data_IF_273331333609
#
_entry.id   IF_273331333609
#
_cell.length_a   1.000
_cell.length_b   1.000
_cell.length_c   1.000
_cell.angle_alpha   90.00
_cell.angle_beta   90.00
_cell.angle_gamma   90.00
#
_symmetry.space_group_name_H-M   'P 1'
#
loop_
_entity.id
_entity.type
_entity.pdbx_description
1 polymer ?
#
# COMPACT_ATOMS: atom_id res chain seq x y z
N UNK A 1 2.91 -27.02 10.49
CA UNK A 1 3.34 -26.08 9.33
C UNK A 1 3.10 -24.70 10.28
N UNK A 2 4.28 -23.79 10.70
CA UNK A 2 3.90 -22.42 11.33
C UNK A 2 3.91 -21.74 10.07
N UNK A 3 2.28 -21.52 10.31
CA UNK A 3 2.00 -20.41 8.67
C UNK A 3 0.78 -19.22 9.80
N UNK A 4 0.80 -17.96 10.17
CA UNK A 4 0.04 -16.95 10.25
C UNK A 4 -1.33 -16.52 10.02
N UNK A 5 -2.26 -16.93 9.93
CA UNK A 5 -3.39 -16.89 9.14
C UNK A 5 -3.67 -15.45 8.70
N UNK A 6 -3.48 -14.48 10.05
CA UNK A 6 -3.37 -12.93 9.91
C UNK A 6 -2.85 -12.60 9.18
N UNK A 7 -1.39 -12.31 8.80
CA UNK A 7 -0.82 -12.52 7.62
C UNK A 7 -1.22 -12.41 6.17
N UNK A 8 -2.60 -13.61 5.89
CA UNK A 8 -2.52 -13.95 4.58
C UNK A 8 -3.91 -12.50 4.05
N UNK A 9 -4.05 -11.77 2.78
CA UNK A 9 -4.61 -10.99 2.71
C UNK A 9 -5.12 -10.98 1.94
N UNK A 10 -6.66 -10.93 1.50
CA UNK A 10 -7.86 -10.64 0.75
C UNK A 10 -8.30 -9.52 0.39
N UNK A 11 -8.37 -9.08 -0.98
CA UNK A 11 -8.57 -7.49 -1.14
C UNK A 11 -9.85 -8.11 -1.95
N UNK A 12 -11.01 -7.13 -1.77
CA UNK A 12 -12.35 -7.00 -1.74
C UNK A 12 -13.03 -6.59 -2.62
N UNK A 13 -12.22 -4.90 -2.66
CA UNK A 13 -12.39 -3.84 -3.84
C UNK A 13 -10.82 -4.03 -4.52
N UNK A 14 -10.83 -3.24 -5.42
CA UNK A 14 -10.05 -2.70 -6.76
C UNK A 14 -10.81 -1.65 -7.55
N UNK A 15 -9.62 -0.92 -7.75
CA UNK A 15 -9.77 0.52 -8.71
C UNK A 15 -8.51 0.55 -9.63
N UNK A 16 -8.66 0.63 -11.19
CA UNK A 16 -7.50 0.77 -11.78
C UNK A 16 -7.58 2.61 -12.54
N UNK A 17 -6.49 3.19 -11.92
CA UNK A 17 -6.51 4.45 -12.78
C UNK A 17 -5.09 4.94 -13.29
N UNK A 18 -5.34 5.96 -14.82
CA UNK A 18 -4.42 5.74 -15.58
C UNK A 18 -4.75 7.03 -15.57
N UNK A 19 -3.15 7.75 -15.90
CA UNK A 19 -2.96 9.39 -16.65
C UNK A 19 -2.07 9.03 -17.99
N UNK A 20 -2.62 10.02 -18.89
CA UNK A 20 -2.05 9.96 -20.17
C UNK A 20 -1.18 11.53 -20.40
N UNK A 21 -1.45 11.92 -18.93
CA UNK A 21 0.01 12.78 -18.87
C UNK A 21 1.55 11.74 -18.13
N UNK A 22 2.14 11.78 -18.74
CA UNK A 22 3.77 11.35 -18.09
C UNK A 22 4.36 12.21 -16.68
N UNK A 23 3.59 13.20 -16.53
CA UNK A 23 4.03 14.23 -15.82
C UNK A 23 3.04 14.47 -14.81
N UNK A 24 1.67 13.33 -14.73
CA UNK A 24 0.94 13.56 -13.34
C UNK A 24 1.62 13.34 -11.93
N UNK A 25 1.70 13.85 -11.43
CA UNK A 25 1.58 13.95 -9.81
C UNK A 25 1.13 12.61 -9.26
N UNK A 26 2.16 11.75 -8.54
CA UNK A 26 1.33 10.90 -7.64
C UNK A 26 1.10 11.65 -6.72
N UNK A 27 0.23 10.46 -5.77
CA UNK A 27 -0.59 10.94 -4.38
C UNK A 27 0.46 10.76 -3.46
N UNK A 28 0.74 11.63 -2.47
CA UNK A 28 1.58 11.51 -1.28
C UNK A 28 1.43 9.94 -0.75
N UNK A 29 0.50 9.62 0.10
CA UNK A 29 0.03 8.44 0.09
C UNK A 29 -0.87 7.16 -0.47
N UNK A 30 -0.87 5.93 -0.01
CA UNK A 30 -2.08 5.22 -0.10
C UNK A 30 -3.36 5.66 0.32
N UNK A 31 -3.59 6.75 1.14
CA UNK A 31 -4.64 7.35 1.70
C UNK A 31 -5.00 8.57 1.11
N UNK A 32 -4.32 9.30 0.28
CA UNK A 32 -4.48 10.17 -0.45
C UNK A 32 -5.38 10.13 -1.92
N UNK A 33 -6.44 10.65 -1.96
CA UNK A 33 -7.10 10.32 -3.94
C UNK A 33 -6.05 10.73 -4.94
N UNK A 34 -6.84 10.29 -5.89
CA UNK A 34 -5.56 10.58 -7.05
C UNK A 34 -5.93 11.91 -7.57
N UNK A 35 -5.41 12.70 -7.54
CA UNK A 35 -5.51 14.19 -8.66
C UNK A 35 -6.42 14.19 -9.77
N UNK A 36 -7.07 15.34 -10.23
CA UNK A 36 -7.59 15.58 -11.65
C UNK A 36 -6.70 15.01 -12.75
N UNK A 37 -5.61 14.73 -12.99
CA UNK A 37 -4.60 14.34 -14.09
C UNK A 37 -4.69 12.63 -14.00
N UNK A 38 -5.46 11.78 -13.42
CA UNK A 38 -5.50 10.49 -13.42
C UNK A 38 -7.08 10.26 -13.53
N UNK A 39 -7.45 9.27 -14.88
CA UNK A 39 -8.33 9.09 -14.84
C UNK A 39 -8.48 7.54 -14.09
N UNK A 40 -9.87 7.39 -13.79
CA UNK A 40 -10.52 6.04 -13.57
C UNK A 40 -11.15 5.29 -14.36
N UNK A 41 -10.73 4.57 -14.38
CA UNK A 41 -11.20 3.30 -15.36
C UNK A 41 -12.17 2.67 -15.80
N UNK A 42 -12.93 2.81 -14.63
CA UNK A 42 -14.40 2.74 -13.93
C UNK A 42 -14.99 0.93 -13.18
N UNK A 43 -16.11 0.42 -13.75
CA UNK A 43 -16.35 -0.69 -13.06
C UNK A 43 -15.21 -1.80 -13.87
N UNK A 44 -14.83 -2.48 -12.56
CA UNK A 44 -13.84 -3.81 -12.79
C UNK A 44 -14.54 -5.19 -13.20
N UNK A 45 -14.23 -5.94 -13.24
CA UNK A 45 -14.20 -7.47 -13.37
C UNK A 45 -13.55 -7.91 -12.73
N UNK A 46 -13.57 -8.65 -11.34
CA UNK A 46 -12.94 -8.98 -10.21
C UNK A 46 -12.42 -10.36 -10.21
N UNK A 47 -12.81 -11.18 -10.74
CA UNK A 47 -12.46 -12.53 -10.83
C UNK A 47 -11.30 -12.99 -10.77
N UNK A 48 -10.79 -12.15 -11.67
CA UNK A 48 -9.35 -12.56 -11.96
C UNK A 48 -8.45 -11.36 -10.89
N UNK A 49 -9.22 -10.74 -10.98
CA UNK A 49 -8.03 -9.27 -10.17
C UNK A 49 -7.00 -9.26 -10.89
N UNK A 50 -5.90 -9.17 -10.90
CA UNK A 50 -5.16 -8.18 -11.68
C UNK A 50 -3.67 -9.49 -12.00
N UNK A 51 -4.13 -10.39 -12.86
CA UNK A 51 -2.99 -10.80 -12.88
C UNK A 51 -1.99 -10.69 -13.64
N UNK A 52 -0.60 -11.21 -13.08
CA UNK A 52 0.78 -10.85 -13.58
C UNK A 52 1.10 -12.17 -14.38
N UNK A 53 2.11 -11.50 -15.01
CA UNK A 53 2.97 -12.82 -16.24
C UNK A 53 4.31 -11.59 -16.42
N UNK A 54 5.47 -12.21 -15.63
CA UNK A 54 6.80 -12.02 -15.79
C UNK A 54 7.64 -13.40 -16.92
N UNK A 55 8.30 -13.23 -17.94
CA UNK A 55 8.96 -12.95 -18.81
C UNK A 55 10.55 -12.66 -18.43
N UNK A 56 11.19 -13.53 -18.84
CA UNK A 56 12.71 -13.69 -18.87
C UNK A 56 13.19 -14.79 -19.79
N UNK A 57 14.34 -14.56 -20.33
CA UNK A 57 15.11 -15.41 -20.59
C UNK A 57 16.65 -15.82 -20.25
N UNK A 58 16.78 -16.73 -20.00
CA UNK A 58 17.74 -17.61 -18.73
C UNK A 58 18.76 -18.54 -19.99
N UNK A 59 19.87 -18.19 -20.03
CA UNK A 59 21.11 -19.25 -20.82
C UNK A 59 22.09 -19.53 -19.30
N UNK A 60 21.80 -20.60 -19.51
CA UNK A 60 22.69 -21.65 -18.31
C UNK A 60 24.50 -21.60 -19.28
N UNK A 61 25.47 -22.04 -18.32
CA UNK A 61 26.33 -22.03 -18.69
C UNK A 61 26.97 -23.18 -17.70
N UNK A 62 27.57 -24.27 -18.21
CA UNK A 62 27.92 -25.79 -17.75
C UNK A 62 29.54 -26.11 -17.68
N UNK A 63 29.93 -26.62 -16.35
CA UNK A 63 31.57 -27.08 -16.72
C UNK A 63 31.70 -28.19 -17.09
N UNK A 64 32.94 -28.95 -17.01
CA UNK A 64 32.99 -30.47 -17.30
C UNK A 64 32.61 -30.72 -16.56
N UNK A 65 31.63 -31.87 -16.28
CA UNK A 65 30.57 -33.20 -15.60
C UNK A 65 29.19 -32.38 -14.99
N UNK A 66 28.72 -31.60 -16.36
CA UNK A 66 27.45 -30.90 -16.18
C UNK A 66 27.38 -29.63 -15.14
N UNK A 67 28.61 -29.24 -14.54
CA UNK A 67 28.33 -28.84 -12.92
C UNK A 67 27.92 -27.16 -13.30
N UNK A 68 26.88 -26.51 -13.32
CA UNK A 68 26.52 -25.25 -13.63
C UNK A 68 27.47 -23.87 -12.75
N UNK A 69 27.83 -23.31 -13.98
CA UNK A 69 28.86 -22.41 -13.69
C UNK A 69 28.03 -20.96 -13.52
N UNK A 70 27.43 -20.44 -14.59
CA UNK A 70 26.56 -19.18 -14.52
C UNK A 70 25.23 -19.20 -15.27
N UNK A 71 24.47 -18.57 -14.81
CA UNK A 71 23.24 -18.06 -15.75
C UNK A 71 23.41 -16.86 -15.62
N UNK A 72 22.95 -16.55 -17.52
CA UNK A 72 22.37 -15.33 -17.58
C UNK A 72 21.11 -15.07 -17.72
N UNK A 73 20.40 -13.66 -17.57
CA UNK A 73 19.26 -13.41 -17.57
C UNK A 73 19.14 -11.97 -18.18
N UNK A 74 18.12 -12.02 -19.45
CA UNK A 74 17.86 -10.98 -20.16
C UNK A 74 16.12 -10.90 -20.62
N UNK A 75 16.06 -9.59 -21.66
CA UNK A 75 14.49 -9.27 -22.17
C UNK A 75 13.73 -9.73 -20.50
N UNK A 76 13.67 -9.11 -19.34
CA UNK A 76 13.09 -9.23 -18.44
C UNK A 76 11.55 -8.12 -19.17
N UNK A 77 10.62 -9.10 -19.16
CA UNK A 77 9.28 -8.15 -19.37
C UNK A 77 8.25 -8.36 -18.51
N UNK A 78 7.27 -7.53 -17.51
CA UNK A 78 6.29 -7.73 -16.81
C UNK A 78 4.99 -7.24 -17.48
N UNK A 79 3.92 -7.94 -17.47
CA UNK A 79 2.48 -7.39 -17.65
C UNK A 79 2.08 -7.68 -16.86
N UNK A 80 0.95 -6.81 -16.25
CA UNK A 80 -0.17 -6.97 -15.69
C UNK A 80 -1.58 -6.31 -15.95
N UNK A 81 -2.41 -7.53 -15.99
CA UNK A 81 -3.99 -6.91 -16.37
C UNK A 81 -5.27 -6.59 -15.21
N UNK A 82 -5.61 -6.28 -16.35
CA UNK A 82 -7.60 -5.64 -15.36
C UNK A 82 -8.53 -6.26 -16.80
N UNK A 83 -9.71 -6.15 -16.55
CA UNK A 83 -10.67 -6.96 -16.85
C UNK A 83 -12.12 -5.19 -16.79
N UNK A 84 -11.95 -4.09 -17.66
CA UNK A 84 -12.97 -3.28 -17.79
C UNK A 84 -14.33 -3.37 -18.07
N UNK A 85 -15.23 -3.17 -17.74
CA UNK A 85 -16.70 -3.41 -17.86
C UNK A 85 -17.34 -1.93 -18.65
N UNK A 86 -16.67 -1.01 -18.18
CA UNK A 86 -17.36 0.45 -18.77
C UNK A 86 -17.07 0.92 -20.01
N UNK A 87 -17.83 1.42 -20.95
CA UNK A 87 -17.67 2.10 -22.24
C UNK A 87 -17.71 3.68 -21.58
N UNK A 88 -16.23 3.98 -21.25
CA UNK A 88 -15.94 5.51 -20.94
C UNK A 88 -15.00 6.28 -21.28
N UNK A 89 -14.64 7.18 -21.68
CA UNK A 89 -13.55 8.14 -22.45
C UNK A 89 -12.14 7.28 -21.96
N UNK A 90 -12.01 6.75 -20.59
CA UNK A 90 -10.48 6.48 -20.78
C UNK A 90 -10.91 4.92 -21.28
N UNK A 91 -11.57 3.86 -20.91
CA UNK A 91 -11.77 2.53 -21.44
C UNK A 91 -11.83 2.39 -22.91
N UNK A 92 -12.15 4.09 -23.49
CA UNK A 92 -12.46 3.30 -25.43
C UNK A 92 -11.07 4.04 -25.88
N UNK A 93 -9.84 4.69 -24.85
CA UNK A 93 -8.66 5.64 -25.42
C UNK A 93 -7.85 4.67 -24.72
N UNK A 94 -7.79 3.35 -24.31
CA UNK A 94 -7.17 2.37 -23.95
C UNK A 94 -7.41 1.40 -25.25
N UNK A 95 -8.86 1.27 -25.09
CA UNK A 95 -9.01 -0.13 -26.41
C UNK A 95 -8.90 0.58 -28.08
N UNK A 96 -8.74 2.21 -28.22
CA UNK A 96 -8.07 2.66 -29.42
C UNK A 96 -7.57 3.47 -29.32
N UNK A 97 -6.21 3.54 -29.02
CA UNK A 97 -5.55 4.94 -29.06
C UNK A 97 -5.41 5.56 -30.17
N UNK A 98 -6.17 7.39 -29.77
CA UNK A 98 -5.97 8.21 -31.09
C UNK A 98 -7.14 8.12 -31.55
N UNK A 99 -8.09 7.05 -31.33
CA UNK A 99 -9.60 7.44 -31.85
C UNK A 99 -10.42 8.83 -31.82
N UNK A 100 -11.23 8.65 -32.17
CA UNK A 100 -12.32 9.74 -31.83
C UNK A 100 -13.29 9.09 -31.78
N UNK A 101 -14.71 9.85 -31.12
CA UNK A 101 -15.74 9.30 -31.25
C UNK A 101 -17.01 8.90 -32.65
N UNK A 102 -16.26 9.99 -34.05
CA UNK A 102 -16.65 9.70 -35.23
C UNK A 102 -15.85 8.69 -36.00
N UNK A 103 -14.46 8.35 -35.40
CA UNK A 103 -13.51 7.55 -36.19
C UNK A 103 -12.45 7.05 -35.59
N UNK A 104 -12.71 5.49 -35.86
CA UNK A 104 -11.84 4.69 -35.10
C UNK A 104 -10.53 4.55 -35.94
N UNK A 105 -9.01 4.80 -35.30
CA UNK A 105 -7.92 4.33 -36.04
C UNK A 105 -7.45 3.35 -35.45
N UNK A 106 -6.12 2.75 -36.51
CA UNK A 106 -5.34 1.42 -36.09
C UNK A 106 -4.70 2.13 -34.62
N UNK A 107 -4.86 1.12 -33.92
CA UNK A 107 -4.56 1.48 -32.69
C UNK A 107 -3.02 1.41 -32.43
N UNK A 108 -2.02 2.28 -32.15
CA UNK A 108 -0.73 2.54 -31.68
C UNK A 108 -0.67 2.73 -30.11
N UNK A 109 -0.54 2.13 -29.50
CA UNK A 109 -0.01 1.81 -28.30
C UNK A 109 0.56 3.18 -27.77
N UNK A 110 -0.35 3.61 -26.86
CA UNK A 110 0.59 5.14 -26.03
C UNK A 110 0.94 4.96 -25.04
N UNK A 111 1.83 5.95 -24.78
CA UNK A 111 2.92 5.41 -23.32
C UNK A 111 1.67 6.48 -21.83
N UNK A 112 1.76 5.74 -20.97
CA UNK A 112 0.70 5.85 -20.03
C UNK A 112 1.04 6.00 -18.55
N UNK A 113 1.02 6.47 -17.36
CA UNK A 113 0.75 5.97 -16.43
C UNK A 113 -0.41 5.05 -15.68
N UNK A 114 0.07 4.26 -15.00
CA UNK A 114 -1.36 3.11 -14.47
C UNK A 114 -0.78 3.04 -13.32
N UNK A 115 -1.93 3.19 -11.97
CA UNK A 115 -2.29 2.99 -10.73
C UNK A 115 -2.99 1.48 -10.68
N UNK A 116 -2.68 0.49 -10.18
CA UNK A 116 -3.63 -0.54 -9.61
C UNK A 116 -3.59 -0.48 -7.93
N UNK A 117 -4.91 -0.09 -7.41
CA UNK A 117 -5.53 -0.07 -6.24
C UNK A 117 -5.88 -1.28 -5.92
N UNK A 118 -5.62 -1.81 -4.80
CA UNK A 118 -6.58 -2.92 -4.31
C UNK A 118 -6.77 -2.50 -2.45
N UNK A 119 -8.16 -2.61 -2.10
CA UNK A 119 -8.23 -2.41 -0.67
C UNK A 119 -9.41 -3.49 -0.21
N UNK A 120 -9.03 -3.67 1.24
CA UNK A 120 -9.65 -4.39 2.04
C UNK A 120 -9.54 -3.45 3.72
N UNK A 121 -11.27 -2.94 3.75
CA UNK A 121 -11.64 -2.13 4.49
C UNK A 121 -10.63 -0.69 4.70
N UNK A 122 -9.71 -0.49 5.62
CA UNK A 122 -9.33 0.42 5.99
C UNK A 122 -8.12 0.48 5.02
N UNK A 123 -7.73 -0.83 4.52
CA UNK A 123 -6.12 -1.13 4.07
C UNK A 123 -6.42 -0.85 2.37
N UNK A 124 -5.54 -0.04 2.14
CA UNK A 124 -5.02 0.36 0.73
C UNK A 124 -3.63 -0.38 0.40
N UNK A 125 -3.25 -0.86 -1.05
CA UNK A 125 -2.06 -0.79 -1.92
C UNK A 125 -2.51 -0.44 -3.01
N UNK A 126 -1.26 0.48 -3.76
CA UNK A 126 -1.01 0.65 -4.97
C UNK A 126 0.11 0.37 -5.62
N UNK A 127 0.11 0.07 -6.48
CA UNK A 127 0.96 -0.39 -7.77
C UNK A 127 0.66 0.72 -8.79
N UNK A 128 1.69 1.94 -8.62
CA UNK A 128 1.88 3.00 -10.03
C UNK A 128 2.96 2.93 -10.65
N UNK A 129 2.65 2.76 -12.26
CA UNK A 129 4.35 2.84 -12.81
C UNK A 129 5.55 3.96 -12.37
N UNK A 130 6.33 3.07 -12.15
CA UNK A 130 7.37 4.05 -11.64
C UNK A 130 8.04 4.76 -13.45
N UNK A 131 7.99 4.69 -14.55
CA UNK A 131 7.93 5.51 -15.78
C UNK A 131 6.75 5.41 -16.20
N UNK A 132 6.04 4.10 -17.37
CA UNK A 132 4.92 4.18 -18.16
C UNK A 132 4.73 2.57 -17.68
N UNK A 133 3.46 2.52 -18.57
CA UNK A 133 3.20 1.17 -19.18
C UNK A 133 2.57 1.63 -20.78
N UNK A 134 3.04 0.81 -21.13
CA UNK A 134 1.91 0.14 -22.75
C UNK A 134 0.96 -0.65 -22.55
N UNK A 135 -0.43 0.25 -22.87
CA UNK A 135 -1.68 -0.75 -22.78
C UNK A 135 -2.37 -1.51 -23.87
N UNK A 136 -2.41 -2.23 -24.29
CA UNK A 136 -3.54 -3.04 -25.48
C UNK A 136 -4.35 -3.85 -24.56
N UNK A 137 -5.30 -4.00 -25.59
CA UNK A 137 -6.51 -4.76 -25.66
C UNK A 137 -5.97 -6.43 -25.80
N UNK A 138 -6.43 -7.49 -25.33
CA UNK A 138 -5.99 -8.68 -24.69
C UNK A 138 -7.55 -9.54 -25.31
N UNK A 139 -7.49 -10.29 -26.40
CA UNK A 139 -8.90 -10.90 -26.68
C UNK A 139 -9.37 -10.08 -27.05
N UNK A 140 -11.07 -10.86 -27.48
CA UNK A 140 -12.07 -10.13 -28.42
C UNK A 140 -12.43 -8.93 -27.54
N UNK A 141 -12.98 -7.50 -28.23
CA UNK A 141 -14.07 -7.08 -27.21
C UNK A 141 -14.99 -6.39 -28.35
N UNK A 142 -16.45 -6.48 -27.88
CA UNK A 142 -17.42 -6.73 -28.80
C UNK A 142 -18.62 -6.55 -28.11
N UNK A 143 -20.04 -5.84 -28.59
CA UNK A 143 -21.46 -5.78 -28.31
C UNK A 143 -21.78 -7.24 -28.62
N UNK A 144 -22.54 -7.64 -27.49
CA UNK A 144 -23.84 -8.52 -27.80
C UNK A 144 -25.09 -8.75 -26.73
N UNK A 145 -25.71 -9.54 -26.65
CA UNK A 145 -27.68 -9.30 -26.49
C UNK A 145 -26.71 -10.07 -24.91
N UNK A 146 -26.43 -10.80 -24.59
CA UNK A 146 -26.67 -11.75 -23.50
C UNK A 146 -25.49 -11.56 -22.29
N UNK A 147 -24.31 -10.61 -22.56
CA UNK A 147 -23.18 -10.77 -21.63
C UNK A 147 -22.97 -9.03 -21.47
N UNK A 148 -22.05 -8.54 -20.57
CA UNK A 148 -21.47 -7.56 -20.22
C UNK A 148 -20.49 -7.01 -21.27
N UNK A 149 -20.62 -6.02 -22.25
CA UNK A 149 -19.28 -5.29 -23.00
C UNK A 149 -17.81 -5.90 -22.00
N UNK A 150 -16.85 -6.05 -22.21
CA UNK A 150 -15.73 -6.07 -21.44
C UNK A 150 -14.75 -6.19 -22.36
N UNK A 151 -13.78 -5.31 -21.46
CA UNK A 151 -12.16 -4.82 -22.18
C UNK A 151 -11.10 -5.49 -21.54
N UNK A 152 -10.37 -6.81 -21.74
CA UNK A 152 -8.90 -6.99 -21.33
C UNK A 152 -7.88 -6.23 -21.63
N UNK A 153 -7.47 -5.42 -21.08
CA UNK A 153 -6.29 -4.65 -20.86
C UNK A 153 -5.19 -5.05 -19.92
N UNK A 154 -4.24 -5.51 -21.19
CA UNK A 154 -2.94 -5.83 -20.56
C UNK A 154 -1.79 -4.33 -20.61
N UNK A 155 -1.17 -4.19 -19.74
CA UNK A 155 -0.62 -3.30 -19.09
C UNK A 155 1.37 -3.54 -19.36
N UNK A 156 1.54 -3.54 -20.26
CA UNK A 156 3.13 -3.53 -20.35
C UNK A 156 3.71 -2.64 -19.97
N UNK A 157 4.95 -3.24 -18.58
CA UNK A 157 5.44 -2.31 -17.66
C UNK A 157 6.74 -2.06 -17.87
N UNK A 158 7.37 -0.81 -18.53
CA UNK A 158 8.58 -0.63 -18.67
C UNK A 158 9.55 0.12 -17.66
N UNK A 159 10.77 -0.83 -17.34
CA UNK A 159 11.71 -0.25 -15.79
C UNK A 159 12.07 1.12 -15.98
N UNK A 160 12.24 2.13 -15.20
CA UNK A 160 12.77 3.34 -15.21
C UNK A 160 14.39 3.10 -14.87
N UNK A 161 15.03 4.13 -15.22
CA UNK A 161 16.81 4.27 -15.28
C UNK A 161 17.14 3.09 -13.98
N UNK A 162 16.37 2.90 -12.94
CA UNK A 162 16.70 2.48 -11.74
C UNK A 162 16.56 0.96 -12.00
N UNK A 163 15.84 0.38 -13.12
CA UNK A 163 15.25 -0.95 -12.97
C UNK A 163 14.07 -1.03 -12.16
N UNK A 164 13.47 0.21 -11.87
CA UNK A 164 12.08 -0.05 -11.02
C UNK A 164 10.73 -0.24 -11.72
N UNK A 165 10.01 -0.82 -11.34
CA UNK A 165 8.57 -0.95 -12.22
C UNK A 165 8.08 -0.23 -11.85
N UNK A 166 7.10 0.17 -10.60
CA UNK A 166 6.42 0.39 -9.56
C UNK A 166 6.93 1.00 -8.75
N UNK A 167 6.10 2.17 -8.38
CA UNK A 167 6.03 2.72 -6.99
C UNK A 167 4.78 2.47 -6.01
N UNK A 168 5.16 1.88 -5.06
CA UNK A 168 4.41 1.26 -3.90
C UNK A 168 4.16 2.07 -3.12
N UNK A 169 2.37 2.10 -2.82
CA UNK A 169 2.28 2.50 -1.54
C UNK A 169 0.96 2.07 -0.78
N UNK A 170 0.86 1.93 0.25
CA UNK A 170 0.09 1.21 1.31
C UNK A 170 -0.16 1.85 2.48
N UNK A 171 -1.58 1.32 3.53
CA UNK A 171 -1.38 1.71 4.24
C UNK A 171 -0.71 0.88 5.21
N UNK A 172 0.32 2.04 6.10
CA UNK A 172 1.16 1.68 6.80
C UNK A 172 0.83 0.69 8.03
N UNK A 173 1.11 -0.45 8.62
CA UNK A 173 0.83 -1.09 9.21
C UNK A 173 1.48 -0.91 10.66
N UNK A 174 1.11 -0.27 11.84
CA UNK A 174 1.66 -0.20 13.22
C UNK A 174 2.31 -2.05 13.51
N UNK A 175 3.38 -1.36 13.94
CA UNK A 175 4.36 -2.93 13.93
C UNK A 175 4.88 -2.45 15.64
N UNK A 176 4.80 -1.25 16.36
CA UNK A 176 5.07 -1.34 17.86
C UNK A 176 4.92 -0.14 18.59
N UNK A 177 4.65 0.60 19.88
CA UNK A 177 4.77 1.79 20.47
C UNK A 177 5.58 1.49 21.72
N UNK A 178 6.31 2.37 21.87
CA UNK A 178 7.63 3.61 22.65
C UNK A 178 6.68 4.43 23.63
N UNK A 179 6.74 3.98 24.74
CA UNK A 179 6.78 5.15 25.50
C UNK A 179 7.92 5.75 26.36
N UNK A 180 7.90 7.15 25.79
CA UNK A 180 9.38 7.67 26.53
C UNK A 180 8.76 8.81 27.31
N UNK A 181 9.52 9.01 28.83
CA UNK A 181 10.45 8.35 29.48
C UNK A 181 10.17 6.98 29.66
N UNK A 182 11.00 5.56 29.78
CA UNK A 182 10.67 4.75 30.11
C UNK A 182 10.74 4.41 31.78
N UNK A 183 10.93 5.24 32.33
CA UNK A 183 11.04 5.29 34.24
C UNK A 183 10.60 6.95 34.61
N UNK A 184 9.51 7.13 35.20
CA UNK A 184 8.94 8.86 35.72
C UNK A 184 9.69 8.39 37.35
N UNK A 185 9.85 9.85 37.44
CA UNK A 185 10.14 10.17 38.83
C UNK A 185 8.95 11.59 39.20
N UNK A 186 7.95 11.43 40.29
CA UNK A 186 6.99 12.20 40.17
C UNK A 186 6.89 12.36 41.68
N UNK A 187 6.36 14.39 42.43
CA UNK A 187 6.44 14.24 44.03
C UNK A 187 4.77 14.05 43.87
N UNK A 188 4.27 13.94 44.90
CA UNK A 188 2.45 13.78 45.30
C UNK A 188 2.20 15.15 44.77
N UNK A 189 0.87 14.94 44.24
CA UNK A 189 -0.11 15.75 43.35
C UNK A 189 1.07 16.94 42.16
N UNK A 190 2.31 16.15 41.88
CA UNK A 190 3.20 16.70 40.63
C UNK A 190 2.67 15.86 39.57
N UNK A 191 2.67 16.22 38.21
CA UNK A 191 2.28 16.48 36.70
C UNK A 191 3.33 16.09 36.27
N UNK A 192 3.86 14.53 35.73
CA UNK A 192 4.97 14.11 34.61
C UNK A 192 4.53 14.05 33.58
N UNK A 193 5.08 13.75 31.97
CA UNK A 193 4.07 13.72 30.91
C UNK A 193 5.07 12.67 30.69
N UNK A 194 4.64 11.96 29.72
CA UNK A 194 5.01 10.60 28.36
C UNK A 194 4.95 11.12 27.25
N UNK A 195 5.67 10.80 26.30
CA UNK A 195 4.95 10.72 25.14
C UNK A 195 4.93 9.21 24.59
N UNK A 196 4.22 8.33 23.68
CA UNK A 196 3.94 7.46 23.42
C UNK A 196 4.27 7.66 21.43
N UNK A 197 5.12 7.06 21.15
CA UNK A 197 4.68 7.33 19.95
C UNK A 197 4.91 5.80 19.36
N UNK A 198 4.26 5.88 18.55
CA UNK A 198 4.22 4.92 17.34
C UNK A 198 5.15 4.81 16.13
N UNK A 199 5.42 3.77 16.01
CA UNK A 199 6.36 2.64 14.92
C UNK A 199 5.56 2.15 13.47
N UNK A 200 5.52 2.32 12.31
CA UNK A 200 4.91 1.83 11.37
C UNK A 200 5.96 1.29 10.02
N UNK A 201 5.28 -0.01 9.70
CA UNK A 201 5.90 -0.90 8.90
C UNK A 201 6.81 0.13 7.57
N UNK A 202 6.61 1.17 7.44
CA UNK A 202 7.48 1.76 6.55
C UNK A 202 8.17 2.64 6.85
N UNK A 203 8.82 2.74 8.34
CA UNK A 203 9.35 3.24 8.94
C UNK A 203 8.97 4.48 9.91
N UNK A 204 7.67 5.02 9.54
CA UNK A 204 7.77 6.47 10.10
C UNK A 204 7.03 6.51 10.91
N UNK A 205 6.97 7.51 11.85
CA UNK A 205 6.83 7.30 13.18
C UNK A 205 5.53 8.54 13.44
N UNK A 206 4.86 8.17 14.88
CA UNK A 206 3.64 9.42 15.24
C UNK A 206 3.31 9.27 16.32
N UNK A 207 3.60 10.54 16.50
CA UNK A 207 3.21 10.65 18.29
C UNK A 207 1.83 10.56 18.55
N UNK A 208 1.35 9.07 19.53
CA UNK A 208 0.39 8.28 19.34
C UNK A 208 -0.60 8.93 21.04
N UNK A 209 -0.17 9.32 21.32
CA UNK A 209 -0.14 10.06 23.07
C UNK A 209 -1.61 10.25 23.28
N UNK A 210 -2.11 11.19 22.63
CA UNK A 210 -3.77 11.55 23.13
C UNK A 210 -4.72 10.67 22.00
N UNK A 211 -4.12 9.42 21.09
CA UNK A 211 -5.00 8.58 20.84
C UNK A 211 -4.95 7.20 21.36
N UNK A 212 -3.88 6.31 22.47
CA UNK A 212 -3.93 5.78 23.50
C UNK A 212 -4.88 5.49 24.44
N UNK A 213 -5.31 4.36 25.10
CA UNK A 213 -5.58 3.94 26.11
C UNK A 213 -4.83 3.85 27.25
N UNK A 214 -4.79 4.40 28.07
CA UNK A 214 -3.87 4.61 29.33
C UNK A 214 -4.80 4.05 30.43
N UNK A 215 -3.70 2.74 31.02
CA UNK A 215 -4.23 2.65 32.70
C UNK A 215 -2.86 2.86 33.38
N UNK A 216 -3.25 2.84 34.85
CA UNK A 216 -2.54 2.84 35.74
C UNK A 216 -2.38 1.24 36.47
N UNK A 217 -1.26 0.38 36.84
CA UNK A 217 -1.32 -0.77 37.81
C UNK A 217 -2.40 -0.32 39.52
N UNK A 218 -1.67 0.86 39.65
CA UNK A 218 -2.36 1.20 41.25
C UNK A 218 -2.79 2.93 40.93
N UNK A 219 -4.06 4.00 40.52
CA UNK A 219 -4.03 4.61 40.76
C UNK A 219 -4.46 5.37 42.03
N UNK A 220 -4.34 4.42 43.28
CA UNK A 220 -4.02 5.33 44.47
C UNK A 220 -2.73 5.51 44.54
N UNK A 221 -1.63 5.52 43.59
CA UNK A 221 -0.26 6.32 43.55
C UNK A 221 -0.36 6.84 42.48
N UNK A 222 -0.04 6.47 41.90
CA UNK A 222 -0.05 7.54 40.27
C UNK A 222 -1.68 7.53 39.46
N UNK A 223 -2.12 8.36 38.62
CA UNK A 223 -3.29 8.36 37.77
C UNK A 223 -2.60 8.95 36.38
N UNK A 224 -3.26 8.51 35.13
CA UNK A 224 -2.98 8.98 34.24
C UNK A 224 -3.45 9.42 33.03
N UNK A 225 -3.75 10.69 32.45
CA UNK A 225 -4.71 10.74 31.51
C UNK A 225 -3.86 11.60 30.21
N UNK A 226 -4.11 10.69 28.90
CA UNK A 226 -3.50 11.59 27.54
C UNK A 226 -1.74 10.94 28.00
N UNK A 227 -1.41 10.78 28.37
CA UNK A 227 -0.19 10.91 28.87
C UNK A 227 0.82 11.86 29.98
N UNK A 228 -0.13 12.23 30.65
CA UNK A 228 -0.09 13.31 31.61
C UNK A 228 0.26 12.15 32.78
N UNK A 229 1.01 11.74 33.91
CA UNK A 229 0.61 11.10 35.18
C UNK A 229 1.10 11.91 36.33
N UNK A 230 -0.41 11.74 36.87
CA UNK A 230 -0.11 12.63 38.13
C UNK A 230 0.04 11.78 39.32
N UNK A 231 1.17 12.02 40.29
CA UNK A 231 1.17 11.45 41.64
C UNK A 231 0.00 11.48 42.61
N UNK A 232 -0.16 10.58 43.31
CA UNK A 232 -1.10 10.80 44.19
C UNK A 232 -0.71 10.32 45.43
N UNK A 233 0.15 9.75 45.85
CA UNK A 233 0.71 9.14 47.20
C UNK A 233 2.03 8.45 46.80
N UNK A 234 2.92 8.54 47.65
CA UNK A 234 4.25 7.85 47.82
C UNK A 234 4.01 6.09 47.54
N UNK A 235 4.71 5.89 46.62
CA UNK A 235 4.92 3.90 46.17
C UNK A 235 5.43 4.14 44.47
N UNK A 236 4.93 2.63 43.90
CA UNK A 236 5.07 2.90 42.83
C UNK A 236 4.02 2.52 41.82
N UNK A 237 4.10 2.82 40.76
CA UNK A 237 3.22 2.42 39.79
C UNK A 237 3.22 2.18 38.16
N UNK A 238 3.12 1.31 37.53
CA UNK A 238 3.30 0.86 36.12
C UNK A 238 2.02 1.48 35.40
N UNK A 239 2.59 2.53 34.61
CA UNK A 239 1.35 2.80 33.35
C UNK A 239 0.80 2.07 32.33
N UNK A 240 0.54 1.54 31.41
CA UNK A 240 0.47 1.23 30.43
C UNK A 240 -0.27 1.89 29.26
N UNK A 241 0.03 2.66 27.94
CA UNK A 241 0.01 2.96 27.32
C UNK A 241 -0.55 1.22 26.22
N UNK A 242 -1.58 1.65 25.57
CA UNK A 242 -2.06 0.60 24.38
C UNK A 242 -2.90 1.83 23.27
N UNK A 243 -2.39 0.74 22.04
CA UNK A 243 -2.96 1.66 20.56
C UNK A 243 -2.57 0.39 19.54
N UNK A 244 -4.32 0.11 19.21
CA UNK A 244 -4.49 -0.59 17.74
C UNK A 244 -3.62 -1.93 18.51
N UNK A 245 -3.85 -2.06 19.46
CA UNK A 245 -3.31 -3.93 19.78
C UNK A 245 -1.73 -3.71 20.28
N UNK A 246 -1.00 -3.24 20.57
CA UNK A 246 -0.07 -2.81 20.88
C UNK A 246 0.40 -1.95 21.88
N UNK A 247 0.80 -2.39 22.63
CA UNK A 247 1.35 -1.91 24.31
C UNK A 247 2.68 -1.75 24.34
N UNK A 248 3.02 -0.79 25.72
CA UNK A 248 4.02 0.09 25.92
C UNK A 248 4.07 0.21 27.31
N UNK A 249 4.68 0.27 28.17
CA UNK A 249 4.84 0.74 29.98
C UNK A 249 6.11 1.38 30.10
N UNK A 250 5.52 2.44 31.47
CA UNK A 250 6.20 3.14 31.86
C UNK A 250 6.09 2.83 33.34
N UNK A 251 7.62 3.14 34.25
CA UNK A 251 7.56 2.31 35.59
C UNK A 251 7.37 3.76 36.25
N UNK A 252 6.23 4.39 37.17
CA UNK A 252 6.65 5.09 37.67
C UNK A 252 6.37 5.29 39.35
N UNK A 253 7.63 6.24 39.83
CA UNK A 253 7.76 6.39 40.89
C UNK A 253 7.50 7.72 41.58
N UNK A 254 6.69 7.58 42.75
CA UNK A 254 6.17 8.45 43.39
C UNK A 254 6.83 8.92 44.63
N UNK A 255 7.50 9.92 44.83
CA UNK A 255 8.28 10.58 45.51
C UNK A 255 7.38 11.37 47.06
N UNK A 256 7.57 11.30 48.42
CA UNK A 256 6.77 12.01 49.41
C UNK A 256 7.26 13.72 49.54
#
# INVERSE_FOLDING_TARGET
MAGDPTKANLWTDADVYVSFDLSAPMPADANTPFGPQWDLVGLLDGDEGFPENREEDTDDKFAWGGILVKTSRNHFKLTKSFTALEDNATVRRLVWPGSTETKIKVPVPEKVLVAFETREGDKVRRLVTSLYAECSLDGDHGENETDLESATIVATIYPNAQKELFDRQATPLLESIEVTPATLSVAATEIGAVVATATYSDETTADVTANCSWSSSDPTKATVTAGFITGIAAGSATVTASYLGETDTVAVTVTA
#
